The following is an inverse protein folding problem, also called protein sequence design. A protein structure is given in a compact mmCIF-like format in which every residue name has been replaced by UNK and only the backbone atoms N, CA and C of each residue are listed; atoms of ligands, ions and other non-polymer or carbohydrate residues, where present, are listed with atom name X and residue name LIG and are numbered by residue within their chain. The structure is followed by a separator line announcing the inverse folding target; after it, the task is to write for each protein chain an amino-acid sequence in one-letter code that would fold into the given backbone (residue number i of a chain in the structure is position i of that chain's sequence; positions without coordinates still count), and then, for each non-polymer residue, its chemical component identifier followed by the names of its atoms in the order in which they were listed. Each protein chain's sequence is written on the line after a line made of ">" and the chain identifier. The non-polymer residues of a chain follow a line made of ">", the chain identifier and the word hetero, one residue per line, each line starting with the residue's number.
data_IF_307709431814
#
_entry.id   IF_307709431814
#
_cell.length_a   1.000
_cell.length_b   1.000
_cell.length_c   1.000
_cell.angle_alpha   90.00
_cell.angle_beta   90.00
_cell.angle_gamma   90.00
#
_symmetry.space_group_name_H-M   'P 1'
#
loop_
_entity.id
_entity.type
_entity.pdbx_description
1 polymer ?
#
# COMPACT_ATOMS: atom_id res chain seq x y z
N UNK A 1 -45.36 -47.19 -4.28
CA UNK A 1 -43.74 -46.47 -3.71
C UNK A 1 -43.99 -45.61 -4.65
N UNK A 2 -43.44 -44.02 -4.68
CA UNK A 2 -42.59 -42.76 -5.60
C UNK A 2 -43.43 -42.30 -5.80
N UNK A 3 -43.61 -40.80 -4.96
CA UNK A 3 -44.04 -39.45 -5.26
C UNK A 3 -42.89 -38.47 -5.76
N UNK A 4 -42.28 -38.33 -6.70
CA UNK A 4 -41.49 -37.65 -7.07
C UNK A 4 -41.85 -36.56 -7.09
N UNK A 5 -41.16 -35.35 -6.10
CA UNK A 5 -41.82 -33.98 -6.06
C UNK A 5 -40.88 -32.90 -7.02
N UNK A 6 -41.84 -32.81 -7.84
CA UNK A 6 -42.11 -31.58 -9.03
C UNK A 6 -41.14 -30.13 -8.51
N UNK A 7 -39.80 -29.67 -8.00
CA UNK A 7 -39.44 -28.42 -8.12
C UNK A 7 -39.91 -27.84 -9.12
N UNK A 8 -40.78 -26.68 -9.06
CA UNK A 8 -41.25 -26.01 -10.41
C UNK A 8 -40.17 -25.54 -11.03
N UNK A 9 -40.67 -24.87 -12.05
CA UNK A 9 -39.07 -24.30 -13.12
C UNK A 9 -38.77 -23.08 -12.77
N UNK A 10 -39.82 -22.02 -11.82
CA UNK A 10 -39.89 -21.10 -11.58
C UNK A 10 -38.90 -21.05 -10.15
N UNK A 11 -38.85 -21.97 -9.30
CA UNK A 11 -38.05 -22.26 -8.29
C UNK A 11 -36.04 -21.95 -8.50
N UNK A 12 -36.16 -22.78 -9.84
CA UNK A 12 -34.37 -22.27 -10.31
C UNK A 12 -34.42 -21.49 -10.82
N UNK A 13 -34.97 -20.37 -11.70
CA UNK A 13 -34.65 -19.36 -12.19
C UNK A 13 -34.22 -18.89 -11.20
N UNK A 14 -35.22 -18.13 -9.92
CA UNK A 14 -34.74 -17.42 -8.94
C UNK A 14 -33.48 -17.59 -8.36
N UNK A 15 -33.09 -18.97 -8.04
CA UNK A 15 -31.92 -19.22 -7.56
C UNK A 15 -30.83 -18.74 -8.54
N UNK A 16 -31.18 -18.81 -9.60
CA UNK A 16 -29.97 -18.54 -10.79
C UNK A 16 -29.50 -16.92 -11.10
N UNK A 17 -30.91 -16.16 -10.70
CA UNK A 17 -30.83 -14.69 -10.42
C UNK A 17 -29.91 -14.21 -9.30
N UNK A 18 -30.26 -14.90 -8.22
CA UNK A 18 -29.44 -14.50 -6.70
C UNK A 18 -28.18 -14.80 -7.07
N UNK A 19 -27.73 -16.06 -8.02
CA UNK A 19 -26.10 -16.46 -7.59
C UNK A 19 -25.80 -15.31 -8.49
N UNK A 20 -26.48 -14.99 -9.95
CA UNK A 20 -25.74 -14.15 -10.66
C UNK A 20 -25.47 -12.62 -10.13
N UNK A 21 -26.12 -12.19 -9.34
CA UNK A 21 -26.07 -11.28 -8.75
C UNK A 21 -25.09 -11.38 -7.68
N UNK A 22 -25.29 -12.04 -6.59
CA UNK A 22 -23.83 -12.51 -5.63
C UNK A 22 -22.62 -12.72 -6.11
N UNK A 23 -22.33 -13.06 -7.37
CA UNK A 23 -21.47 -13.32 -8.31
C UNK A 23 -21.04 -12.07 -8.94
N UNK A 24 -21.90 -10.68 -9.34
CA UNK A 24 -21.78 -9.68 -9.55
C UNK A 24 -20.87 -8.35 -8.47
N UNK A 25 -21.66 -8.73 -7.40
CA UNK A 25 -21.37 -8.39 -6.53
C UNK A 25 -19.91 -8.29 -5.71
N UNK A 26 -19.72 -9.87 -5.97
CA UNK A 26 -18.21 -10.02 -5.72
C UNK A 26 -16.98 -10.03 -6.13
N UNK A 27 -17.42 -9.71 -8.00
CA UNK A 27 -17.11 -9.34 -8.82
C UNK A 27 -16.76 -7.67 -9.04
N UNK A 28 -17.89 -7.36 -8.46
CA UNK A 28 -17.72 -5.97 -8.44
C UNK A 28 -17.00 -5.46 -7.10
N UNK A 29 -16.84 -6.10 -6.04
CA UNK A 29 -16.02 -5.72 -4.90
C UNK A 29 -14.45 -6.85 -5.33
N UNK A 30 -14.43 -7.25 -6.11
CA UNK A 30 -12.54 -6.98 -7.19
C UNK A 30 -13.06 -5.65 -7.53
N UNK A 31 -13.01 -4.77 -6.90
CA UNK A 31 -12.67 -3.69 -7.22
C UNK A 31 -10.95 -3.80 -7.76
N UNK A 32 -11.30 -3.33 -9.39
CA UNK A 32 -10.07 -3.26 -10.07
C UNK A 32 -9.19 -2.12 -9.06
N UNK A 33 -8.42 -2.54 -8.09
CA UNK A 33 -7.48 -1.70 -7.66
C UNK A 33 -6.86 -0.37 -8.33
N UNK A 34 -7.10 0.47 -8.23
CA UNK A 34 -6.69 1.42 -8.55
C UNK A 34 -5.90 1.91 -8.53
N UNK A 35 -4.50 1.13 -8.81
CA UNK A 35 -3.27 1.39 -8.64
C UNK A 35 -2.58 2.42 -8.47
N UNK A 36 -1.81 3.07 -7.76
CA UNK A 36 -0.72 4.13 -8.31
C UNK A 36 0.35 3.64 -8.52
N UNK A 37 0.97 4.50 -9.93
CA UNK A 37 2.19 4.13 -10.45
C UNK A 37 2.54 5.46 -10.54
N UNK A 38 3.99 5.88 -10.58
CA UNK A 38 4.55 6.80 -10.78
C UNK A 38 5.14 6.83 -11.80
N UNK A 39 5.26 8.15 -12.67
CA UNK A 39 6.08 8.59 -13.97
C UNK A 39 7.41 8.12 -14.07
N UNK A 40 7.86 7.69 -15.35
CA UNK A 40 9.43 7.49 -15.53
C UNK A 40 10.46 8.50 -14.86
N UNK A 41 9.91 9.80 -14.88
CA UNK A 41 10.44 11.28 -14.47
C UNK A 41 10.09 11.38 -12.75
N UNK A 42 9.57 10.87 -12.05
CA UNK A 42 9.17 10.70 -10.72
C UNK A 42 10.07 9.24 -10.46
N UNK A 43 10.37 8.51 -10.99
CA UNK A 43 10.95 6.93 -10.88
C UNK A 43 12.61 7.51 -10.79
N UNK A 44 13.41 8.16 -11.78
CA UNK A 44 14.50 8.65 -12.34
C UNK A 44 14.61 9.63 -11.16
N UNK A 45 13.55 10.75 -11.04
CA UNK A 45 14.63 11.84 -9.63
C UNK A 45 14.69 10.52 -8.21
N UNK A 46 13.42 9.99 -7.88
CA UNK A 46 13.56 9.00 -6.35
C UNK A 46 15.06 8.18 -6.59
N UNK A 47 15.31 7.60 -7.66
CA UNK A 47 16.37 6.44 -8.17
C UNK A 47 17.46 7.62 -7.58
N UNK A 48 17.68 8.48 -8.07
CA UNK A 48 18.81 9.64 -8.30
C UNK A 48 18.90 10.22 -6.51
N UNK A 49 17.82 10.54 -6.19
CA UNK A 49 17.81 11.30 -4.37
C UNK A 49 18.22 9.88 -3.65
N UNK A 50 17.57 8.55 -3.46
CA UNK A 50 17.54 7.38 -2.87
C UNK A 50 18.98 7.42 -2.95
N UNK A 51 19.83 6.94 -4.60
CA UNK A 51 21.12 6.75 -4.23
C UNK A 51 22.25 7.85 -3.85
N UNK A 52 22.27 8.38 -4.11
CA UNK A 52 23.07 9.98 -3.61
C UNK A 52 22.97 10.45 -2.32
N UNK A 53 21.56 10.34 -1.65
CA UNK A 53 21.56 10.72 -0.51
C UNK A 53 21.19 9.81 0.93
N UNK A 54 20.41 9.02 0.29
CA UNK A 54 20.32 8.09 1.31
C UNK A 54 21.34 6.65 1.39
N UNK A 55 22.36 7.08 0.16
CA UNK A 55 23.33 5.49 -0.15
C UNK A 55 22.87 4.63 0.18
N UNK A 56 21.91 4.37 -0.75
CA UNK A 56 20.77 3.11 -1.04
C UNK A 56 21.42 2.46 -2.11
N UNK A 57 21.58 1.30 -2.31
CA UNK A 57 22.42 0.76 -3.69
C UNK A 57 21.11 0.31 -4.79
N UNK A 58 21.60 0.31 -5.64
CA UNK A 58 20.40 0.30 -6.81
C UNK A 58 19.46 -0.81 -7.15
N UNK A 59 19.20 -2.00 -6.63
CA UNK A 59 18.55 -3.19 -6.61
C UNK A 59 17.80 -2.58 -5.67
N UNK A 60 18.03 -2.44 -3.89
CA UNK A 60 16.85 -1.79 -2.92
C UNK A 60 16.37 -0.37 -3.42
N UNK A 61 16.56 0.56 -4.08
CA UNK A 61 16.43 1.83 -4.60
C UNK A 61 15.26 1.27 -5.18
N UNK A 62 15.13 0.66 -6.51
CA UNK A 62 14.24 -0.05 -6.98
C UNK A 62 12.96 -0.35 -6.37
N UNK A 63 13.29 -1.73 -5.94
CA UNK A 63 12.35 -1.80 -4.85
C UNK A 63 11.85 -1.43 -3.85
N UNK A 64 12.60 -0.34 -3.54
CA UNK A 64 11.84 0.68 -2.26
C UNK A 64 10.95 1.48 -3.26
N UNK A 65 10.94 1.71 -4.89
CA UNK A 65 9.89 2.90 -5.30
C UNK A 65 8.91 1.92 -5.72
N UNK A 66 9.03 0.59 -5.75
CA UNK A 66 7.75 -0.27 -6.11
C UNK A 66 6.57 -0.43 -5.11
N UNK A 67 7.78 -0.85 -3.79
CA UNK A 67 7.07 -0.31 -2.24
C UNK A 67 6.14 0.70 -2.09
N UNK A 68 6.60 1.96 -2.46
CA UNK A 68 6.46 3.19 -2.23
C UNK A 68 5.01 3.02 -2.92
N UNK A 69 5.29 2.98 -4.14
CA UNK A 69 3.81 2.75 -5.02
C UNK A 69 2.48 1.66 -4.34
N UNK A 70 2.85 0.50 -3.69
CA UNK A 70 2.05 -0.27 -3.14
C UNK A 70 1.31 0.64 -1.85
N UNK A 71 2.39 1.14 -1.12
CA UNK A 71 1.42 2.33 -0.21
C UNK A 71 0.92 3.55 -0.54
N UNK A 72 1.53 3.54 -2.08
CA UNK A 72 0.51 5.01 -2.58
C UNK A 72 -1.40 4.49 -2.61
N UNK A 73 -1.23 2.86 -3.19
CA UNK A 73 -2.37 2.46 -3.52
C UNK A 73 -3.07 2.11 -2.12
N UNK A 74 -2.47 1.25 -1.16
CA UNK A 74 -2.70 1.36 0.11
C UNK A 74 -4.06 3.36 0.46
N UNK A 75 -2.78 3.98 0.62
CA UNK A 75 -2.88 5.20 1.11
C UNK A 75 -4.41 5.84 0.52
N UNK A 76 -4.54 5.11 -1.34
CA UNK A 76 -5.55 6.00 -2.09
C UNK A 76 -6.96 4.65 -1.78
N UNK A 77 -6.75 4.02 -1.30
CA UNK A 77 -7.97 2.72 -1.44
C UNK A 77 -8.43 2.47 0.16
N UNK A 78 -7.74 3.58 1.08
CA UNK A 78 -8.44 3.00 2.38
C UNK A 78 -8.42 4.56 3.08
N UNK A 79 -9.53 4.51 3.38
CA UNK A 79 -10.11 6.26 4.48
C UNK A 79 -9.61 6.21 5.88
N UNK A 80 -8.48 5.64 5.91
CA UNK A 80 -7.82 4.79 6.68
C UNK A 80 -6.56 6.18 6.83
N UNK A 81 -6.56 7.26 7.35
CA UNK A 81 -5.56 8.33 7.51
C UNK A 81 -4.68 7.86 7.96
N UNK A 82 -4.08 6.70 8.92
CA UNK A 82 -2.86 6.42 9.57
C UNK A 82 -2.28 5.30 8.87
N UNK A 83 -1.76 4.83 7.98
CA UNK A 83 -0.51 3.71 8.08
C UNK A 83 1.19 4.28 7.82
N UNK A 84 1.63 3.66 8.69
CA UNK A 84 3.09 3.68 8.68
C UNK A 84 3.72 3.37 7.85
N UNK A 85 4.42 3.82 7.28
CA UNK A 85 5.21 3.14 5.99
C UNK A 85 6.63 2.52 6.88
N UNK A 86 7.44 1.78 5.71
CA UNK A 86 8.32 1.18 6.45
C UNK A 86 9.59 2.02 6.30
N UNK A 87 10.94 1.83 6.73
CA UNK A 87 12.02 2.98 6.89
C UNK A 87 12.31 3.24 5.63
N UNK A 88 12.66 2.45 4.40
CA UNK A 88 12.72 2.47 3.46
C UNK A 88 11.55 3.35 2.20
N UNK A 89 10.14 2.93 2.75
CA UNK A 89 9.40 3.62 2.09
C UNK A 89 9.50 5.09 2.80
N UNK A 90 9.33 5.04 3.81
CA UNK A 90 9.52 6.68 4.26
C UNK A 90 10.24 7.56 3.90
N UNK A 91 11.76 7.02 4.10
CA UNK A 91 12.83 7.63 2.75
C UNK A 91 12.32 7.93 1.41
N UNK A 92 11.72 7.30 1.21
CA UNK A 92 11.23 7.32 -0.71
C UNK A 92 9.89 8.17 -0.14
N UNK A 93 9.65 8.63 0.36
CA UNK A 93 8.17 9.23 0.12
C UNK A 93 8.39 10.23 0.61
N UNK A 94 9.66 10.67 2.05
CA UNK A 94 9.85 11.86 2.44
C UNK A 94 10.85 12.95 0.86
N UNK A 95 11.78 12.20 -0.03
CA UNK A 95 12.30 12.63 -0.95
C UNK A 95 11.31 13.46 -1.94
N UNK A 96 10.30 12.32 -2.44
CA UNK A 96 9.10 12.65 -2.98
C UNK A 96 8.66 14.23 -2.36
N UNK A 97 8.18 14.21 -1.63
CA UNK A 97 7.62 15.03 -0.45
C UNK A 97 8.56 16.32 -1.04
N UNK A 98 9.77 16.41 -0.54
CA UNK A 98 10.67 17.69 -0.83
C UNK A 98 10.55 18.03 -2.27
N UNK A 99 10.57 17.35 -3.63
CA UNK A 99 9.96 18.07 -4.28
C UNK A 99 8.60 18.39 -4.53
N UNK A 100 8.32 19.57 -3.94
CA UNK A 100 7.03 19.75 -3.98
C UNK A 100 6.28 20.17 -4.94
N UNK A 101 6.71 20.39 -6.34
CA UNK A 101 5.98 20.87 -7.39
C UNK A 101 5.75 19.57 -7.85
N UNK A 102 6.69 18.24 -8.13
CA UNK A 102 6.39 17.26 -8.91
C UNK A 102 5.36 16.01 -8.10
N UNK A 103 5.57 16.70 -6.23
CA UNK A 103 4.46 15.92 -5.54
C UNK A 103 3.25 16.13 -5.10
N UNK A 104 3.02 17.96 -5.69
CA UNK A 104 1.95 18.62 -5.86
C UNK A 104 1.37 17.89 -7.04
N UNK A 105 1.91 17.69 -8.10
CA UNK A 105 1.02 17.42 -9.40
C UNK A 105 0.79 16.06 -9.08
N UNK A 106 1.60 14.73 -8.81
CA UNK A 106 1.29 13.25 -8.08
C UNK A 106 0.30 13.48 -7.37
N UNK A 107 0.04 14.52 -6.02
CA UNK A 107 -1.29 13.97 -5.45
C UNK A 107 -2.46 14.59 -5.89
N UNK A 108 -2.66 15.58 -6.87
CA UNK A 108 -4.07 15.79 -7.52
C UNK A 108 -4.48 14.74 -8.29
N UNK A 109 -3.23 14.34 -9.26
CA UNK A 109 -3.88 13.07 -10.11
C UNK A 109 -4.56 11.78 -9.55
N UNK A 110 -3.57 11.51 -8.26
CA UNK A 110 -4.21 10.28 -7.90
C UNK A 110 -4.91 10.66 -6.27
N UNK A 111 -5.25 11.48 -6.01
CA UNK A 111 -5.94 11.33 -4.34
C UNK A 111 -6.63 12.85 -4.70
N UNK A 112 -6.66 13.69 -5.72
CA UNK A 112 -7.88 14.68 -6.27
C UNK A 112 -7.55 15.70 -4.89
N UNK A 113 -7.05 15.97 -4.41
CA UNK A 113 -6.08 17.42 -3.58
C UNK A 113 -4.76 17.53 -3.24
N UNK A 114 -4.33 18.70 -3.16
CA UNK A 114 -3.19 18.73 -2.84
C UNK A 114 -2.69 18.26 -1.19
N UNK A 115 -1.73 17.20 -1.00
CA UNK A 115 -1.00 16.63 -0.01
C UNK A 115 -1.48 15.93 0.97
N UNK A 116 -0.96 15.01 0.77
CA UNK A 116 -1.00 13.82 1.76
C UNK A 116 0.03 14.53 2.82
N UNK A 117 -0.53 15.28 3.80
CA UNK A 117 0.26 15.20 4.76
C UNK A 117 1.07 14.30 5.67
N UNK A 118 2.32 14.11 5.44
CA UNK A 118 3.43 13.41 5.95
C UNK A 118 3.83 14.04 7.04
N UNK A 119 3.47 13.61 8.61
CA UNK A 119 4.04 13.68 9.56
C UNK A 119 5.02 12.68 10.06
N UNK A 120 6.27 13.39 9.55
CA UNK A 120 7.40 13.05 9.86
C UNK A 120 7.33 11.58 11.23
N UNK A 121 7.19 10.98 11.18
CA UNK A 121 7.60 9.47 11.69
C UNK A 121 8.71 9.81 12.53
N UNK A 122 9.04 9.98 13.73
CA UNK A 122 10.75 10.21 14.45
C UNK A 122 11.06 11.55 14.86
N UNK A 123 11.15 11.91 16.20
CA UNK A 123 12.17 12.47 16.59
C UNK A 123 13.48 12.00 16.87
N UNK A 124 13.31 11.03 17.20
CA UNK A 124 14.64 10.71 17.95
C UNK A 124 14.74 10.05 19.53
N UNK A 125 13.45 10.18 19.84
CA UNK A 125 12.99 10.66 21.57
C UNK A 125 12.48 9.20 22.08
N UNK A 126 13.43 8.26 22.54
CA UNK A 126 12.36 7.23 22.99
C UNK A 126 10.94 6.65 23.72
N UNK A 127 10.44 7.83 23.78
CA UNK A 127 9.48 8.11 24.51
C UNK A 127 7.71 8.10 22.76
N UNK A 128 8.38 8.42 21.85
CA UNK A 128 7.89 8.03 20.46
C UNK A 128 8.00 6.73 19.74
N UNK A 129 8.71 5.63 20.79
CA UNK A 129 8.70 4.64 20.45
C UNK A 129 7.44 3.60 20.88
N UNK A 130 6.80 3.80 21.87
CA UNK A 130 5.79 3.45 22.33
C UNK A 130 4.20 3.62 21.22
N UNK A 131 4.52 5.16 20.61
CA UNK A 131 3.24 5.13 19.22
C UNK A 131 3.37 4.36 17.93
N UNK A 132 5.41 4.14 17.70
CA UNK A 132 5.39 3.05 16.90
C UNK A 132 4.83 1.35 16.68
N UNK A 133 4.42 1.27 17.70
CA UNK A 133 3.68 -0.29 17.91
C UNK A 133 2.60 0.36 17.73
N UNK A 134 1.78 -0.70 16.87
CA UNK A 134 0.38 -0.67 16.50
C UNK A 134 -0.55 -0.90 17.42
N UNK A 135 -1.89 -1.49 17.12
CA UNK A 135 -2.70 -1.12 18.42
C UNK A 135 -3.16 -2.79 19.22
N UNK A 136 -2.08 -3.71 18.28
CA UNK A 136 -1.81 -4.92 19.12
C UNK A 136 -0.44 -5.05 19.38
N UNK A 137 0.55 -4.17 19.36
CA UNK A 137 2.50 -4.05 19.59
C UNK A 137 2.73 -5.16 18.61
N UNK A 138 2.49 -5.05 17.74
CA UNK A 138 3.16 -5.47 16.21
C UNK A 138 3.50 -3.96 15.84
N UNK A 139 5.00 -4.09 15.38
CA UNK A 139 5.49 -2.90 14.94
C UNK A 139 4.63 -2.27 13.67
N UNK A 140 4.63 -0.98 13.53
CA UNK A 140 3.19 -0.22 12.98
C UNK A 140 3.85 -0.65 11.20
N UNK A 141 4.83 -0.55 10.32
CA UNK A 141 4.79 -0.92 9.50
C UNK A 141 4.93 -2.38 9.13
N UNK A 142 5.09 -3.51 9.58
CA UNK A 142 4.44 -4.75 9.95
C UNK A 142 2.70 -4.80 9.69
N UNK A 143 2.33 -4.53 10.19
CA UNK A 143 0.35 -3.99 9.95
C UNK A 143 0.41 -3.55 8.73
N UNK A 144 0.87 -2.25 8.50
CA UNK A 144 1.12 -1.63 7.06
C UNK A 144 1.41 -2.98 5.98
N UNK A 145 2.60 -3.33 6.27
CA UNK A 145 2.62 -4.65 5.03
C UNK A 145 1.74 -5.63 5.24
N UNK A 146 1.31 -6.27 6.14
CA UNK A 146 0.00 -7.33 6.30
C UNK A 146 -1.17 -6.61 5.36
N UNK A 147 -1.47 -5.39 5.67
CA UNK A 147 -2.70 -4.54 5.16
C UNK A 147 -1.96 -4.53 3.79
N UNK A 148 -1.27 -4.36 3.15
CA UNK A 148 -1.28 -4.29 1.57
C UNK A 148 -1.65 -5.34 0.84
N UNK A 149 -0.28 -6.63 1.99
CA UNK A 149 -0.94 -8.01 1.26
C UNK A 149 -2.21 -8.57 1.75
N UNK A 150 -3.23 -8.35 2.50
CA UNK A 150 -4.49 -9.20 2.67
C UNK A 150 -5.46 -8.49 2.21
N UNK A 151 -5.56 -7.15 2.13
CA UNK A 151 -6.62 -5.92 1.50
C UNK A 151 -6.22 -5.79 0.12
N UNK A 152 -4.86 -5.66 -0.48
CA UNK A 152 -4.93 -5.12 -1.92
C UNK A 152 -4.42 -6.22 -3.27
N UNK A 153 -4.13 -7.48 -1.95
CA UNK A 153 -3.89 -8.98 -2.28
C UNK A 153 -2.38 -8.78 -3.28
N UNK A 154 -1.46 -8.06 -3.17
CA UNK A 154 -0.47 -7.91 -3.78
C UNK A 154 0.58 -9.08 -3.16
N UNK A 155 0.61 -10.22 -3.69
CA UNK A 155 1.35 -12.08 -3.53
C UNK A 155 3.19 -11.18 -3.96
N UNK A 156 3.88 -10.37 -4.11
CA UNK A 156 5.04 -10.41 -4.05
C UNK A 156 5.61 -8.71 -3.27
N UNK A 157 4.78 -8.32 -2.38
CA UNK A 157 5.42 -7.48 -1.48
C UNK A 157 6.83 -7.61 -1.13
N UNK A 158 7.28 -6.90 -1.28
CA UNK A 158 9.25 -7.06 -1.17
C UNK A 158 9.32 -7.37 0.77
N UNK A 159 9.52 -8.46 1.32
CA UNK A 159 9.84 -8.26 2.94
C UNK A 159 11.10 -7.82 2.88
N UNK A 160 11.58 -7.52 3.12
CA UNK A 160 13.37 -7.05 2.81
C UNK A 160 13.06 -4.95 3.11
N UNK A 161 12.20 -4.60 1.90
CA UNK A 161 11.90 -3.29 2.20
C UNK A 161 11.16 -2.83 3.40
N UNK A 162 10.19 -3.66 3.60
CA UNK A 162 9.19 -3.51 4.93
C UNK A 162 9.53 -3.98 6.29
N UNK A 163 10.49 -4.36 6.62
CA UNK A 163 11.24 -5.59 7.98
C UNK A 163 12.18 -4.13 7.90
N UNK A 164 13.21 -4.37 7.14
CA UNK A 164 14.57 -3.74 7.01
C UNK A 164 14.30 -2.53 8.59
N UNK A 165 15.33 -3.24 9.67
CA UNK A 165 15.54 -1.76 10.10
C UNK A 165 17.10 -1.17 10.06
N UNK A 166 17.30 -0.05 10.87
CA UNK A 166 18.38 0.92 10.95
C UNK A 166 19.61 0.37 10.90
N UNK A 167 20.05 -0.55 11.63
CA UNK A 167 20.90 -1.60 12.21
C UNK A 167 21.80 -2.13 10.82
N UNK A 168 20.11 -2.70 10.43
CA UNK A 168 20.79 -3.69 8.81
C UNK A 168 20.58 -2.80 7.94
N UNK A 169 19.97 -1.66 7.92
CA UNK A 169 20.19 -0.84 6.22
C UNK A 169 22.01 -0.25 6.71
N UNK A 170 22.51 -0.01 7.47
CA UNK A 170 23.88 0.81 7.94
C UNK A 170 25.13 -0.24 7.80
N UNK A 171 24.38 -1.97 7.67
CA UNK A 171 25.62 -2.73 7.47
C UNK A 171 25.76 -2.59 5.45
N UNK A 172 24.94 -2.39 5.14
CA UNK A 172 24.92 -2.32 3.72
C UNK A 172 25.50 -0.95 3.12
N UNK A 173 25.43 0.41 3.74
CA UNK A 173 26.03 1.80 3.47
C UNK A 173 27.65 1.72 3.40
#
# INVERSE_FOLDING_TARGET
>A
MGKLQCISFWTLAEIVFISITILHDKLSSASVLNEVQLLNTEVLYLSERLQIKEHINREDTLNTIFELEHFYTLLKNTNNGMCAPSLMVDKAWHQHILHTTMYNTFSRQHFGREIVHHVPFWSGNIADIEETWGVDGEPAPLETYNTIVVMLGFENVNKTVWLMDEDELNRFL
#
